data_IF_094189013525
#
_entry.id   IF_094189013525
#
_cell.length_a   1.000
_cell.length_b   1.000
_cell.length_c   1.000
_cell.angle_alpha   90.00
_cell.angle_beta   90.00
_cell.angle_gamma   90.00
#
_symmetry.space_group_name_H-M   'P 1'
#
loop_
_entity.id
_entity.type
_entity.pdbx_description
1 polymer ?
#
# COMPACT_ATOMS: atom_id res chain seq x y z
N UNK A 1 0.50 13.89 17.35
CA UNK A 1 -0.47 13.14 18.18
C UNK A 1 1.15 12.04 18.47
N UNK A 2 1.13 12.05 19.82
CA UNK A 2 2.74 11.02 20.13
C UNK A 2 1.86 9.65 19.89
N UNK A 3 2.56 8.85 18.73
CA UNK A 3 2.48 7.35 18.86
C UNK A 3 2.88 6.38 19.86
N UNK A 4 2.12 5.83 20.25
CA UNK A 4 2.23 5.10 21.48
C UNK A 4 2.87 3.62 20.91
N UNK A 5 4.33 3.56 20.70
CA UNK A 5 5.22 2.56 20.45
C UNK A 5 5.17 1.37 21.38
N UNK A 6 3.81 0.38 21.24
CA UNK A 6 3.79 -0.66 21.98
C UNK A 6 4.86 -1.40 21.73
N UNK A 7 5.68 -1.55 23.31
CA UNK A 7 6.75 -2.13 23.11
C UNK A 7 6.12 -4.14 22.93
N UNK A 8 6.96 -4.52 22.11
CA UNK A 8 6.32 -6.17 21.98
C UNK A 8 6.16 -7.38 23.13
N UNK A 9 5.03 -7.71 23.03
CA UNK A 9 4.94 -8.77 24.01
C UNK A 9 5.40 -10.07 23.92
N UNK A 10 5.86 -10.71 24.79
CA UNK A 10 6.91 -11.31 24.19
C UNK A 10 5.93 -12.89 22.92
N UNK A 11 4.89 -12.60 23.44
CA UNK A 11 3.83 -13.73 22.62
C UNK A 11 4.07 -12.79 21.03
N UNK A 12 4.06 -11.64 21.00
CA UNK A 12 4.09 -11.18 19.35
C UNK A 12 5.75 -11.25 18.46
N UNK A 13 6.58 -11.18 20.18
CA UNK A 13 7.79 -11.85 19.70
C UNK A 13 8.17 -13.26 19.09
N UNK A 14 7.61 -14.06 19.67
CA UNK A 14 7.47 -15.55 19.41
C UNK A 14 6.81 -15.87 17.94
N UNK A 15 5.26 -15.40 17.94
CA UNK A 15 4.76 -15.50 16.72
C UNK A 15 5.54 -14.95 15.42
N UNK A 16 5.86 -13.77 15.49
CA UNK A 16 6.87 -13.38 14.34
C UNK A 16 8.37 -13.83 14.18
N UNK A 17 8.67 -14.62 15.11
CA UNK A 17 9.93 -15.64 14.83
C UNK A 17 9.55 -16.95 14.32
N UNK A 18 8.44 -17.54 14.50
CA UNK A 18 7.37 -18.45 13.78
C UNK A 18 7.60 -18.43 12.55
N UNK A 19 6.83 -17.34 11.95
CA UNK A 19 6.02 -16.79 10.63
C UNK A 19 7.17 -16.20 9.82
N UNK A 20 8.40 -15.97 10.14
CA UNK A 20 9.70 -15.82 9.46
C UNK A 20 10.07 -17.06 8.82
N UNK A 21 9.53 -18.39 9.32
CA UNK A 21 10.32 -19.60 8.75
C UNK A 21 9.34 -19.84 7.29
N UNK A 22 9.75 -20.38 6.46
CA UNK A 22 9.24 -21.05 4.72
C UNK A 22 7.82 -21.56 5.23
N UNK A 23 8.10 -22.30 5.80
CA UNK A 23 6.61 -23.44 6.18
C UNK A 23 5.80 -23.10 6.65
N UNK A 24 5.92 -22.64 8.13
CA UNK A 24 5.03 -21.83 8.50
C UNK A 24 4.22 -20.72 7.70
N UNK A 25 4.95 -19.72 7.68
CA UNK A 25 4.39 -19.03 6.55
C UNK A 25 3.29 -19.68 5.35
N UNK A 26 3.95 -20.76 4.82
CA UNK A 26 3.24 -21.38 3.72
C UNK A 26 1.93 -22.17 3.98
N UNK A 27 1.90 -22.59 5.39
CA UNK A 27 0.40 -22.92 5.77
C UNK A 27 -0.04 -22.13 6.60
N UNK A 28 0.20 -20.84 7.06
CA UNK A 28 -0.81 -19.70 7.39
C UNK A 28 -1.24 -19.50 5.95
N UNK A 29 -0.32 -19.15 5.24
CA UNK A 29 -1.43 -18.74 3.82
C UNK A 29 -2.19 -19.72 3.24
N UNK A 30 -2.01 -20.64 3.37
CA UNK A 30 -2.69 -22.22 2.81
C UNK A 30 -4.09 -21.94 3.38
N UNK A 31 -3.66 -21.66 4.97
CA UNK A 31 -4.82 -21.89 5.62
C UNK A 31 -6.01 -20.55 5.45
N UNK A 32 -5.52 -19.30 5.32
CA UNK A 32 -6.26 -18.53 5.72
C UNK A 32 -6.11 -17.36 4.82
N UNK A 33 -5.47 -17.67 3.38
CA UNK A 33 -5.93 -16.77 2.46
C UNK A 33 -7.15 -16.96 1.93
N UNK A 34 -7.71 -16.23 1.22
CA UNK A 34 -9.01 -16.03 0.75
C UNK A 34 -8.77 -17.09 -0.69
N UNK A 35 -9.46 -17.88 -1.19
CA UNK A 35 -8.75 -18.82 -2.03
C UNK A 35 -8.96 -18.49 -2.98
N UNK A 36 -9.61 -17.17 -3.67
CA UNK A 36 -9.64 -16.63 -4.68
C UNK A 36 -8.02 -15.83 -4.92
N UNK A 37 -8.15 -15.24 -3.67
CA UNK A 37 -6.04 -14.52 -3.74
C UNK A 37 -5.10 -16.01 -3.54
N UNK A 38 -5.49 -16.58 -3.10
CA UNK A 38 -4.27 -18.35 -2.27
C UNK A 38 -4.60 -18.61 -4.23
N UNK A 39 -5.13 -18.85 -5.17
CA UNK A 39 -5.56 -19.53 -6.39
C UNK A 39 -4.46 -18.66 -7.43
N UNK A 40 -4.30 -17.47 -7.26
CA UNK A 40 -2.97 -16.92 -8.10
C UNK A 40 -1.48 -16.61 -7.43
N UNK A 41 -1.51 -16.92 -6.28
CA UNK A 41 0.23 -17.46 -5.67
C UNK A 41 0.76 -18.79 -5.95
N UNK A 42 1.78 -18.75 -6.26
CA UNK A 42 2.67 -19.40 -6.07
C UNK A 42 3.45 -19.84 -4.66
N UNK A 43 2.58 -20.16 -4.04
CA UNK A 43 3.52 -20.73 -2.52
C UNK A 43 4.85 -21.47 -2.22
N UNK A 44 4.60 -22.08 -3.38
CA UNK A 44 6.12 -22.89 -3.52
C UNK A 44 7.21 -21.48 -3.89
N UNK A 45 7.01 -20.78 -3.94
CA UNK A 45 8.31 -19.34 -4.34
C UNK A 45 8.31 -18.38 -3.39
N UNK A 46 7.64 -18.87 -2.01
CA UNK A 46 7.49 -17.94 -0.75
C UNK A 46 9.20 -17.69 -0.58
N UNK A 47 9.25 -16.38 -0.26
CA UNK A 47 10.66 -15.56 0.22
C UNK A 47 10.68 -14.60 1.14
N UNK A 48 11.34 -14.71 2.33
CA UNK A 48 11.03 -13.58 3.14
C UNK A 48 11.79 -12.64 2.50
N UNK A 49 11.09 -11.53 2.62
CA UNK A 49 12.35 -9.89 2.42
C UNK A 49 12.76 -9.17 4.05
N UNK A 50 13.92 -8.68 3.59
CA UNK A 50 14.82 -8.82 4.33
C UNK A 50 13.91 -6.91 5.03
N UNK A 51 13.77 -6.87 6.28
CA UNK A 51 13.54 -5.38 7.00
C UNK A 51 14.80 -4.26 6.56
N UNK A 52 15.30 -4.61 5.52
CA UNK A 52 16.05 -2.84 5.04
C UNK A 52 15.24 -2.82 3.30
N UNK A 53 14.52 -3.67 3.19
CA UNK A 53 12.97 -3.20 2.53
C UNK A 53 12.48 -2.12 3.10
N UNK A 54 12.97 -1.39 3.88
CA UNK A 54 11.43 -0.18 4.90
C UNK A 54 13.00 0.74 4.93
N UNK A 55 12.13 1.72 4.51
CA UNK A 55 12.91 3.17 4.75
C UNK A 55 13.52 3.28 6.05
N UNK A 56 14.55 3.95 7.03
CA UNK A 56 14.32 4.19 8.37
C UNK A 56 13.06 4.69 8.96
N UNK A 57 12.88 6.08 8.29
CA UNK A 57 11.29 6.26 8.99
C UNK A 57 10.01 5.49 8.78
N UNK A 58 10.05 4.02 7.90
CA UNK A 58 9.14 3.05 7.96
C UNK A 58 9.42 2.30 8.61
N UNK A 59 10.77 1.86 9.20
CA UNK A 59 11.40 0.85 10.21
C UNK A 59 10.24 0.63 11.48
N UNK A 60 9.95 2.02 11.45
CA UNK A 60 9.28 1.86 12.62
C UNK A 60 7.52 1.39 13.09
N UNK A 61 6.99 1.19 11.24
CA UNK A 61 5.88 0.87 10.29
C UNK A 61 6.52 -0.61 9.62
N UNK A 62 7.18 -1.29 9.77
CA UNK A 62 7.01 -2.12 9.21
C UNK A 62 6.80 -3.49 10.14
N UNK A 63 5.92 -3.85 10.23
CA UNK A 63 5.50 -4.60 11.86
C UNK A 63 4.89 -5.68 11.82
N UNK A 64 5.61 -6.29 11.08
CA UNK A 64 5.71 -8.23 11.26
C UNK A 64 6.92 -8.59 10.44
N UNK A 65 5.93 -9.33 9.13
CA UNK A 65 6.27 -9.81 7.99
C UNK A 65 6.31 -9.48 7.04
N UNK A 66 7.32 -9.25 5.61
CA UNK A 66 7.03 -9.25 4.22
C UNK A 66 7.67 -10.71 3.76
N UNK A 67 6.68 -11.37 2.36
CA UNK A 67 7.21 -12.22 1.86
C UNK A 67 6.73 -12.00 0.06
N UNK A 68 7.69 -12.38 -0.66
CA UNK A 68 7.89 -12.33 -2.12
C UNK A 68 7.42 -13.42 -2.79
N UNK A 69 6.28 -13.70 -3.85
CA UNK A 69 6.32 -14.74 -4.23
C UNK A 69 5.81 -14.68 -5.61
N UNK A 70 6.13 -15.44 -6.56
CA UNK A 70 4.98 -16.19 -7.87
C UNK A 70 3.31 -15.69 -8.22
N UNK A 71 3.16 -15.66 -9.12
CA UNK A 71 2.02 -15.66 -9.52
C UNK A 71 1.41 -16.30 -10.95
N UNK A 72 0.39 -16.74 -10.92
CA UNK A 72 -0.36 -17.37 -11.99
C UNK A 72 0.29 -16.74 -13.29
N UNK A 73 0.19 -15.78 -13.23
CA UNK A 73 0.05 -14.75 -14.30
C UNK A 73 1.72 -14.60 -14.94
N UNK A 74 2.65 -15.20 -14.88
CA UNK A 74 3.88 -15.31 -15.70
C UNK A 74 4.86 -14.21 -14.35
N UNK A 75 5.52 -13.52 -14.97
CA UNK A 75 6.59 -12.81 -14.43
C UNK A 75 5.98 -11.24 -13.60
N UNK A 76 5.41 -11.83 -12.28
CA UNK A 76 4.45 -10.43 -11.39
C UNK A 76 4.18 -11.54 -9.79
N UNK A 77 4.73 -10.47 -9.45
CA UNK A 77 4.89 -10.88 -7.86
C UNK A 77 3.77 -10.78 -6.93
N UNK A 78 3.38 -11.98 -5.83
CA UNK A 78 2.81 -10.93 -4.82
C UNK A 78 3.21 -10.68 -3.64
N UNK A 79 3.00 -9.42 -2.91
CA UNK A 79 3.34 -9.39 -1.38
C UNK A 79 2.68 -9.60 -0.64
N UNK A 80 2.99 -10.96 0.15
CA UNK A 80 1.91 -11.36 1.65
C UNK A 80 2.62 -10.04 2.88
N UNK A 81 1.70 -9.15 3.15
CA UNK A 81 2.01 -8.92 4.17
C UNK A 81 1.06 -9.08 5.87
N UNK A 82 2.07 -9.75 7.12
CA UNK A 82 1.07 -9.98 8.07
C UNK A 82 1.72 -9.13 9.23
N UNK A 83 0.81 -8.35 9.67
CA UNK A 83 0.55 -8.48 11.02
C UNK A 83 0.14 -8.99 12.55
N UNK A 84 0.86 -8.80 13.17
CA UNK A 84 0.27 -9.36 14.58
C UNK A 84 -0.27 -8.29 15.59
N UNK A 85 -1.30 -8.30 15.83
CA UNK A 85 -1.94 -7.70 16.57
C UNK A 85 -2.62 -7.70 18.29
N UNK A 86 -2.05 -7.63 19.10
CA UNK A 86 -2.68 -7.99 20.83
C UNK A 86 -3.57 -6.99 21.46
N UNK A 87 -3.77 -5.71 20.67
CA UNK A 87 -4.32 -4.91 21.17
C UNK A 87 -5.29 -4.70 20.09
N UNK A 88 -6.64 -4.24 20.02
CA UNK A 88 -7.35 -3.85 18.62
C UNK A 88 -6.76 -2.45 18.76
N UNK A 89 -6.60 -2.01 17.10
CA UNK A 89 -6.60 -0.48 17.21
C UNK A 89 -7.70 0.13 15.83
N UNK A 90 -7.71 0.80 16.09
CA UNK A 90 -8.85 1.49 15.45
C UNK A 90 -8.47 1.82 13.87
N UNK A 91 -7.40 1.91 13.46
CA UNK A 91 -6.67 2.64 12.44
C UNK A 91 -5.87 1.72 11.67
N UNK A 92 -6.15 0.23 12.00
CA UNK A 92 -5.23 -0.52 11.25
C UNK A 92 -5.56 -0.73 10.02
N UNK A 93 -6.96 -0.75 9.35
CA UNK A 93 -7.15 -0.82 8.52
C UNK A 93 -6.66 0.20 7.17
N UNK A 94 -6.40 1.32 7.97
CA UNK A 94 -5.14 2.66 7.10
C UNK A 94 -4.27 2.20 7.49
N UNK A 95 -3.27 1.75 8.25
CA UNK A 95 -2.02 1.35 8.56
C UNK A 95 -1.75 0.41 7.66
N UNK A 96 -2.46 -0.89 6.89
CA UNK A 96 -2.34 -1.66 6.29
C UNK A 96 -2.31 -1.33 5.16
N UNK A 97 -3.15 -0.53 4.50
CA UNK A 97 -3.08 0.09 3.35
C UNK A 97 -1.74 0.78 3.13
N UNK A 98 -1.83 1.88 3.85
CA UNK A 98 0.01 2.56 3.92
C UNK A 98 1.17 1.51 3.74
N UNK A 99 1.19 0.36 4.62
CA UNK A 99 2.30 -0.67 4.34
C UNK A 99 2.45 -1.17 2.91
N UNK A 100 0.94 -1.61 2.03
CA UNK A 100 1.21 -1.83 0.92
C UNK A 100 1.46 -1.02 -0.21
N UNK A 101 1.06 0.32 -0.08
CA UNK A 101 1.65 1.04 -0.96
C UNK A 101 3.58 1.66 -0.68
N UNK A 102 3.69 1.77 0.14
CA UNK A 102 4.94 1.17 0.68
C UNK A 102 5.77 0.25 -0.39
N UNK A 103 5.46 -0.90 0.19
CA UNK A 103 5.59 -2.39 -0.83
C UNK A 103 5.84 -2.19 -2.13
N UNK A 104 4.60 -1.11 -2.69
CA UNK A 104 4.62 -1.35 -4.15
C UNK A 104 5.17 -0.29 -4.66
N UNK A 105 5.66 0.94 -4.11
CA UNK A 105 6.70 1.67 -4.34
C UNK A 105 8.32 1.74 -4.16
N UNK A 106 8.48 0.95 -2.79
CA UNK A 106 9.59 -0.05 -3.47
C UNK A 106 9.75 -1.26 -4.28
N UNK A 107 8.59 -1.33 -4.71
CA UNK A 107 9.10 -2.79 -6.19
C UNK A 107 9.22 -1.93 -7.48
N UNK A 108 8.87 -0.34 -7.70
CA UNK A 108 9.29 -0.15 -8.26
C UNK A 108 10.80 0.75 -8.11
N UNK A 109 10.73 1.39 -7.32
CA UNK A 109 11.91 1.91 -6.82
C UNK A 109 13.65 0.31 -7.25
N UNK A 110 13.32 -0.87 -7.04
CA UNK A 110 14.06 -1.83 -7.46
C UNK A 110 13.70 -2.40 -8.95
N UNK A 111 13.30 -1.13 -9.30
CA UNK A 111 13.12 -0.83 -11.87
C UNK A 111 12.79 -1.88 -12.45
N UNK A 112 11.13 -2.47 -11.23
CA UNK A 112 9.80 -2.98 -12.10
C UNK A 112 9.37 -1.97 -12.46
N UNK A 113 8.73 -2.23 -13.51
CA UNK A 113 8.00 -1.27 -14.94
C UNK A 113 6.48 -1.12 -14.18
N UNK A 114 6.25 -2.19 -13.17
CA UNK A 114 4.78 -2.65 -12.78
C UNK A 114 4.30 -2.57 -11.02
N UNK A 115 2.85 -2.30 -10.94
CA UNK A 115 3.45 -2.50 -9.05
C UNK A 115 2.45 -3.99 -9.36
N UNK A 116 3.30 -4.75 -8.05
CA UNK A 116 2.53 -5.73 -7.75
C UNK A 116 1.68 -5.97 -6.87
N UNK A 117 0.41 -7.18 -6.76
CA UNK A 117 -0.33 -6.91 -5.81
C UNK A 117 -0.07 -7.22 -4.17
N UNK A 118 -0.18 -6.43 -3.59
CA UNK A 118 0.40 -6.46 -1.41
C UNK A 118 -0.95 -6.90 -1.53
N UNK A 119 -1.49 -7.84 -0.61
CA UNK A 119 -2.12 -8.84 0.26
C UNK A 119 -2.05 -8.09 1.39
N UNK A 120 -2.50 -7.50 2.18
CA UNK A 120 -2.10 -7.41 4.04
C UNK A 120 -3.43 -8.11 4.71
N UNK A 121 -2.40 -8.82 5.67
CA UNK A 121 -3.45 -9.79 5.92
C UNK A 121 -3.01 -9.67 7.91
N UNK A 122 -4.17 -9.41 8.69
CA UNK A 122 -4.27 -8.70 9.70
C UNK A 122 -4.45 -10.40 10.66
N UNK A 123 -3.40 -10.74 11.46
CA UNK A 123 -3.37 -11.91 12.46
C UNK A 123 -3.91 -11.17 14.00
N UNK A 124 -4.98 -11.42 14.74
CA UNK A 124 -5.74 -10.91 16.00
C UNK A 124 -5.77 -11.75 16.73
N UNK A 125 -4.69 -11.55 17.81
CA UNK A 125 -5.08 -12.44 18.80
C UNK A 125 -5.34 -11.66 20.41
N UNK A 126 -6.10 -10.44 20.04
CA UNK A 126 -6.13 -9.69 21.10
C UNK A 126 -6.97 -10.11 21.96
N UNK A 127 -7.43 -9.21 23.19
CA UNK A 127 -8.70 -9.44 24.59
C UNK A 127 -10.30 -9.69 24.11
N UNK A 128 -10.66 -8.72 23.18
CA UNK A 128 -11.38 -8.18 22.41
C UNK A 128 -11.72 -9.13 21.36
N UNK A 129 -12.89 -9.69 21.67
CA UNK A 129 -13.09 -10.44 20.62
C UNK A 129 -14.70 -10.30 20.09
N UNK A 130 -15.62 -10.25 18.78
CA UNK A 130 -14.35 -10.53 17.92
C UNK A 130 -13.71 -8.67 17.46
N UNK A 131 -13.05 -8.75 16.92
CA UNK A 131 -12.03 -7.91 16.24
C UNK A 131 -13.00 -6.67 15.98
N UNK A 132 -13.32 -5.45 16.93
CA UNK A 132 -14.09 -4.19 16.96
C UNK A 132 -13.91 -3.30 16.43
N UNK A 133 -13.02 -3.48 14.89
CA UNK A 133 -12.88 -2.43 13.77
C UNK A 133 -12.98 -2.90 12.49
N UNK A 134 -13.15 -1.92 11.57
CA UNK A 134 -13.60 -2.30 9.76
C UNK A 134 -12.00 -2.47 9.52
N UNK A 135 -12.12 -3.73 8.82
CA UNK A 135 -10.39 -3.78 8.05
C UNK A 135 -10.63 -3.27 6.76
N UNK A 136 -11.69 -2.64 6.08
CA UNK A 136 -11.89 -1.92 5.00
C UNK A 136 -10.92 -0.25 5.24
N UNK A 137 -10.06 -0.14 4.60
CA UNK A 137 -9.71 1.29 5.16
C UNK A 137 -10.64 2.49 4.55
N UNK A 138 -11.46 2.56 4.00
CA UNK A 138 -12.26 3.44 3.01
C UNK A 138 -13.53 3.72 3.97
N UNK A 139 -13.75 2.79 5.74
CA UNK A 139 -14.82 2.78 6.26
C UNK A 139 -14.17 4.29 7.15
N UNK A 140 -12.75 4.60 7.39
CA UNK A 140 -12.25 5.40 8.33
C UNK A 140 -12.42 6.81 8.30
N UNK A 141 -13.71 7.38 6.43
CA UNK A 141 -13.33 8.50 5.91
C UNK A 141 -14.88 8.48 6.74
N UNK A 142 -15.44 10.07 6.72
CA UNK A 142 -16.98 10.72 7.24
C UNK A 142 -17.72 10.19 6.20
N UNK A 143 -17.66 10.25 4.56
CA UNK A 143 -17.76 9.95 3.37
C UNK A 143 -17.21 8.53 2.77
N UNK A 144 -17.79 7.51 2.97
CA UNK A 144 -16.85 5.95 2.67
C UNK A 144 -17.52 5.94 1.36
N UNK A 145 -18.60 6.19 0.31
CA UNK A 145 -19.04 6.19 -0.64
C UNK A 145 -18.22 6.93 -1.53
N UNK A 146 -17.97 8.51 -1.29
CA UNK A 146 -17.20 9.11 -2.02
C UNK A 146 -15.81 8.97 -2.33
N UNK A 147 -14.97 8.47 -0.75
CA UNK A 147 -13.38 7.45 -0.68
C UNK A 147 -13.75 6.85 -1.91
N UNK A 148 -14.49 5.53 -1.69
CA UNK A 148 -14.68 4.97 -2.61
C UNK A 148 -14.64 4.88 -4.13
N UNK A 149 -15.04 6.14 -4.35
CA UNK A 149 -15.16 6.43 -6.22
C UNK A 149 -13.99 7.42 -6.15
N UNK A 150 -13.52 7.71 -5.33
CA UNK A 150 -12.08 8.63 -5.64
C UNK A 150 -10.89 7.31 -5.23
N UNK A 151 -10.98 6.35 -4.98
CA UNK A 151 -9.84 5.84 -4.33
C UNK A 151 -9.61 4.55 -5.37
N UNK A 152 -10.95 4.59 -5.82
CA UNK A 152 -10.76 3.32 -6.94
C UNK A 152 -11.55 3.58 -8.41
N UNK A 153 -11.44 5.07 -9.06
CA UNK A 153 -11.61 5.59 -9.82
C UNK A 153 -10.54 6.45 -10.62
N UNK A 154 -10.52 6.64 -11.76
CA UNK A 154 -9.02 7.96 -12.33
C UNK A 154 -9.26 9.14 -11.37
N UNK A 155 -8.05 9.58 -11.05
CA UNK A 155 -8.30 10.72 -10.66
C UNK A 155 -8.44 11.67 -11.30
N UNK A 156 -8.73 12.96 -10.75
CA UNK A 156 -9.04 14.07 -11.93
C UNK A 156 -7.76 14.51 -11.83
N UNK A 157 -7.49 14.63 -14.07
CA UNK A 157 -6.66 15.33 -14.53
C UNK A 157 -6.74 16.41 -15.16
N UNK A 158 -6.07 17.46 -14.77
CA UNK A 158 -6.20 19.04 -15.31
C UNK A 158 -4.56 18.83 -15.86
N UNK A 159 -5.31 18.83 -17.65
CA UNK A 159 -4.11 18.79 -18.51
C UNK A 159 -3.82 20.29 -19.40
N UNK A 160 -3.62 21.35 -18.74
CA UNK A 160 -3.28 22.73 -19.46
C UNK A 160 -2.52 22.71 -20.73
N UNK A 161 -2.24 21.71 -21.40
CA UNK A 161 -1.44 21.39 -22.69
C UNK A 161 -2.69 21.63 -23.32
N UNK A 162 -3.59 21.04 -23.45
CA UNK A 162 -5.02 20.99 -24.47
C UNK A 162 -6.03 21.79 -24.21
N UNK A 163 -5.71 22.74 -23.02
CA UNK A 163 -6.88 23.69 -23.15
C UNK A 163 -6.80 25.17 -23.69
N UNK A 164 -7.35 25.51 -24.90
CA UNK A 164 -7.16 26.64 -25.59
C UNK A 164 -6.92 27.93 -24.80
N UNK A 165 -5.83 28.72 -25.22
CA UNK A 165 -5.14 29.71 -24.90
C UNK A 165 -6.60 31.15 -23.92
N UNK A 166 -7.70 31.08 -25.24
CA UNK A 166 -9.03 31.65 -25.36
C UNK A 166 -9.82 31.58 -24.15
N UNK A 167 -9.91 30.17 -23.87
CA UNK A 167 -10.48 29.10 -23.03
C UNK A 167 -9.84 29.46 -21.09
N UNK A 168 -8.70 29.60 -21.46
CA UNK A 168 -7.32 29.85 -20.42
C UNK A 168 -7.60 31.02 -19.51
N UNK A 169 -7.85 32.14 -20.81
CA UNK A 169 -8.62 33.39 -20.26
C UNK A 169 -9.64 34.04 -19.71
N UNK A 170 -10.26 32.76 -19.40
CA UNK A 170 -11.19 32.67 -18.40
C UNK A 170 -11.25 32.12 -16.96
N UNK A 171 -10.10 31.45 -16.71
CA UNK A 171 -9.77 31.24 -15.68
C UNK A 171 -9.74 31.94 -14.67
N UNK A 172 -10.58 33.16 -14.56
CA UNK A 172 -10.20 33.94 -13.78
C UNK A 172 -8.74 34.49 -12.94
N UNK A 173 -8.32 34.28 -11.39
CA UNK A 173 -7.14 34.41 -11.24
C UNK A 173 -6.12 33.86 -11.34
N UNK A 174 -6.01 32.27 -11.97
CA UNK A 174 -5.34 31.51 -12.72
C UNK A 174 -4.85 31.44 -14.09
N UNK A 175 -5.70 32.64 -14.64
CA UNK A 175 -5.36 32.40 -16.06
C UNK A 175 -3.94 32.97 -16.26
N UNK A 176 -3.69 33.95 -15.91
CA UNK A 176 -1.76 34.07 -16.06
C UNK A 176 -0.71 33.09 -15.79
N UNK A 177 -1.23 32.64 -14.33
CA UNK A 177 -0.51 30.74 -13.82
C UNK A 177 -0.63 30.18 -14.92
N UNK A 178 -1.88 29.79 -15.67
CA UNK A 178 -2.29 28.76 -16.59
C UNK A 178 -1.43 28.80 -17.79
N UNK A 179 -1.39 30.09 -18.18
CA UNK A 179 -0.93 30.46 -19.58
C UNK A 179 0.61 30.75 -19.45
N UNK A 180 1.21 30.92 -18.23
CA UNK A 180 2.32 30.57 -17.96
C UNK A 180 2.92 29.27 -17.86
N UNK A 181 2.15 28.70 -17.12
CA UNK A 181 2.45 27.14 -17.17
C UNK A 181 2.82 26.02 -18.25
N UNK A 182 1.52 26.64 -19.00
CA UNK A 182 1.41 25.72 -20.56
C UNK A 182 2.56 26.61 -21.74
N UNK A 183 3.00 27.52 -21.31
CA UNK A 183 4.12 27.86 -22.33
C UNK A 183 5.51 27.78 -21.87
N UNK A 184 6.01 27.19 -20.71
CA UNK A 184 6.99 27.23 -20.19
C UNK A 184 8.21 26.55 -20.82
N UNK A 185 7.53 25.84 -21.80
CA UNK A 185 8.95 24.81 -22.53
C UNK A 185 8.99 25.59 -24.13
N UNK A 186 8.30 26.49 -24.27
CA UNK A 186 8.04 27.28 -25.69
C UNK A 186 9.36 27.87 -26.31
N UNK A 187 9.70 28.00 -25.11
CA UNK A 187 11.12 28.90 -25.24
C UNK A 187 12.86 28.15 -25.34
N UNK A 188 12.78 26.68 -25.11
CA UNK A 188 13.69 25.84 -24.92
C UNK A 188 13.26 25.52 -26.41
N UNK A 189 11.80 25.26 -27.29
CA UNK A 189 12.02 24.55 -29.10
C UNK A 189 12.74 26.15 -29.62
N UNK A 190 13.29 27.14 -29.50
CA UNK A 190 13.51 28.32 -29.83
C UNK A 190 15.28 28.36 -30.46
N UNK A 191 15.45 28.04 -29.45
CA UNK A 191 17.53 27.92 -29.21
C UNK A 191 17.64 26.44 -29.38
N UNK A 192 17.17 25.46 -29.87
CA UNK A 192 18.05 24.26 -30.38
C UNK A 192 17.86 24.21 -31.95
#
# INVERSE_FOLDING_TARGET
>A
MKEKNSTPTPHDATFRQFLTQPDIARDFMEIHLPAELRAVCDLSTLKLESGSFVEDDLRQYFSDVLYSLKTTAGDGYIHVLVEHQSTPDKHMAFRLIRYAVAAMQRHLEAGNKKLPLVIPVLFYTGKRSPYPYSTRWLDEFDEPGLAGKLYSGAFPLVDVTVIPDDEIAGHRSMAALTLLQKHIHQRDLIRG
#
